data_IF_045329570724
#
_entry.id   IF_045329570724
#
_cell.length_a   1.000
_cell.length_b   1.000
_cell.length_c   1.000
_cell.angle_alpha   90.00
_cell.angle_beta   90.00
_cell.angle_gamma   90.00
#
_symmetry.space_group_name_H-M   'P 1'
#
loop_
_entity.id
_entity.type
_entity.pdbx_description
1 polymer ?
#
# COMPACT_ATOMS: atom_id res chain seq x y z
N UNK A 1 -27.49 -107.29 -3.65
CA UNK A 1 -27.04 -106.86 -4.58
C UNK A 1 -27.16 -105.69 -4.41
N UNK A 2 -26.23 -104.48 -3.78
CA UNK A 2 -27.43 -103.17 -3.61
C UNK A 2 -25.32 -102.37 -3.43
N UNK A 3 -25.98 -100.95 -4.05
CA UNK A 3 -24.92 -100.21 -3.99
C UNK A 3 -25.51 -99.03 -4.91
N UNK A 4 -26.67 -97.95 -4.67
CA UNK A 4 -26.70 -96.32 -4.34
C UNK A 4 -25.56 -95.66 -5.08
N UNK A 5 -26.55 -94.57 -5.53
CA UNK A 5 -26.07 -93.33 -6.23
C UNK A 5 -24.95 -92.31 -5.14
N UNK A 6 -24.33 -91.98 -6.37
CA UNK A 6 -23.29 -90.45 -6.11
C UNK A 6 -23.66 -89.53 -6.36
N UNK A 7 -24.64 -88.66 -5.95
CA UNK A 7 -25.01 -88.04 -6.06
C UNK A 7 -23.40 -86.27 -5.57
N UNK A 8 -22.45 -85.92 -7.29
CA UNK A 8 -21.93 -84.87 -7.28
C UNK A 8 -22.12 -83.27 -7.79
N UNK A 9 -21.72 -82.67 -6.93
CA UNK A 9 -22.34 -81.15 -7.03
C UNK A 9 -22.05 -80.22 -8.15
N UNK A 10 -23.12 -79.53 -8.27
CA UNK A 10 -22.71 -78.47 -9.49
C UNK A 10 -22.47 -76.79 -8.74
N UNK A 11 -21.05 -77.17 -8.95
CA UNK A 11 -20.44 -76.01 -8.44
C UNK A 11 -20.48 -74.88 -9.63
N UNK A 12 -21.11 -73.52 -9.28
CA UNK A 12 -21.04 -72.67 -10.67
C UNK A 12 -19.57 -71.66 -10.37
N UNK A 13 -19.27 -71.23 -11.60
CA UNK A 13 -18.12 -70.78 -11.97
C UNK A 13 -18.53 -69.00 -10.88
N UNK A 14 -17.89 -68.74 -9.92
CA UNK A 14 -18.09 -67.33 -9.19
C UNK A 14 -17.11 -66.59 -10.00
N UNK A 15 -17.93 -65.28 -10.73
CA UNK A 15 -17.20 -63.92 -11.51
C UNK A 15 -16.82 -63.20 -10.74
N UNK A 16 -15.54 -62.70 -10.56
CA UNK A 16 -15.37 -61.80 -9.77
C UNK A 16 -15.70 -60.37 -10.16
N UNK A 17 -16.11 -59.12 -9.54
CA UNK A 17 -16.60 -57.97 -9.42
C UNK A 17 -15.90 -57.60 -10.31
N UNK A 18 -16.63 -56.53 -11.43
CA UNK A 18 -15.78 -55.77 -12.36
C UNK A 18 -15.75 -54.61 -11.65
N UNK A 19 -14.56 -54.05 -11.17
CA UNK A 19 -14.32 -52.72 -10.91
C UNK A 19 -14.41 -51.45 -12.30
N UNK A 20 -15.18 -51.03 -11.90
CA UNK A 20 -15.32 -49.70 -13.30
C UNK A 20 -14.05 -48.61 -12.89
N UNK A 21 -13.63 -47.88 -13.73
CA UNK A 21 -12.54 -47.41 -13.89
C UNK A 21 -13.14 -45.97 -12.76
N UNK A 22 -12.55 -46.23 -11.69
CA UNK A 22 -12.42 -44.46 -10.89
C UNK A 22 -11.89 -43.16 -11.87
N UNK A 23 -12.76 -42.39 -12.06
CA UNK A 23 -12.35 -40.88 -12.43
C UNK A 23 -11.72 -40.39 -11.92
N UNK A 24 -10.20 -39.45 -12.30
CA UNK A 24 -9.56 -38.90 -11.93
C UNK A 24 -10.42 -37.99 -10.79
N UNK A 25 -9.66 -37.83 -9.44
CA UNK A 25 -10.24 -36.86 -8.53
C UNK A 25 -10.13 -34.85 -9.75
N UNK A 26 -11.10 -34.52 -9.51
CA UNK A 26 -11.37 -32.83 -10.15
C UNK A 26 -10.19 -32.20 -9.28
N UNK A 27 -9.14 -31.25 -10.51
CA UNK A 27 -8.70 -30.26 -10.42
C UNK A 27 -8.53 -29.35 -8.78
N UNK A 28 -7.77 -29.70 -7.92
CA UNK A 28 -8.06 -28.74 -6.17
C UNK A 28 -7.74 -27.42 -6.85
N UNK A 29 -9.17 -26.46 -7.07
CA UNK A 29 -9.07 -25.09 -6.89
C UNK A 29 -8.33 -24.35 -6.35
N UNK A 30 -7.03 -23.67 -6.76
CA UNK A 30 -6.10 -22.92 -6.41
C UNK A 30 -6.54 -22.28 -5.42
N UNK A 31 -5.98 -21.65 -3.66
CA UNK A 31 -6.37 -21.31 -3.09
C UNK A 31 -6.40 -19.83 -4.18
N UNK A 32 -7.65 -18.69 -3.59
CA UNK A 32 -7.68 -17.18 -3.97
C UNK A 32 -6.26 -16.82 -3.39
N UNK A 33 -5.67 -16.13 -4.36
CA UNK A 33 -4.54 -14.97 -3.95
C UNK A 33 -4.45 -14.38 -3.06
N UNK A 34 -3.73 -14.50 -1.78
CA UNK A 34 -3.93 -13.82 -0.51
C UNK A 34 -4.04 -12.42 -0.53
N UNK A 35 -5.17 -11.41 -0.15
CA UNK A 35 -5.16 -10.42 -0.39
C UNK A 35 -4.17 -9.74 0.28
N UNK A 36 -2.85 -8.90 0.08
CA UNK A 36 -1.73 -8.14 0.31
C UNK A 36 -2.38 -7.07 1.60
N UNK A 37 -2.05 -7.48 3.02
CA UNK A 37 -2.72 -6.98 4.07
C UNK A 37 -2.18 -5.28 3.87
N UNK A 38 -2.65 -4.17 4.15
CA UNK A 38 -2.14 -2.98 4.34
C UNK A 38 -0.62 -3.23 5.40
N UNK A 39 -0.20 -1.80 5.20
CA UNK A 39 1.47 -2.07 5.24
C UNK A 39 1.39 -1.06 6.47
N UNK A 40 1.69 -1.40 7.82
CA UNK A 40 1.70 -0.45 9.02
C UNK A 40 2.96 0.71 8.61
N UNK A 41 2.95 1.47 10.10
CA UNK A 41 3.98 2.09 9.66
C UNK A 41 5.40 1.80 10.38
N UNK A 42 5.26 0.43 11.11
CA UNK A 42 6.13 -0.07 11.29
C UNK A 42 7.63 -0.78 10.24
N UNK A 43 6.64 -1.14 9.16
CA UNK A 43 7.19 -1.83 8.09
C UNK A 43 7.22 -0.65 6.77
N UNK A 44 7.08 0.50 7.42
CA UNK A 44 7.35 1.51 6.26
C UNK A 44 8.71 2.20 7.15
N UNK A 45 9.26 3.50 5.79
CA UNK A 45 10.12 3.98 6.08
C UNK A 45 9.58 5.23 5.11
N UNK A 46 9.90 6.95 5.85
CA UNK A 46 9.05 7.78 4.61
C UNK A 46 10.75 8.35 4.22
N UNK A 47 10.91 9.05 3.15
CA UNK A 47 11.71 9.53 2.66
C UNK A 47 11.50 11.03 1.67
N UNK A 48 12.87 12.03 1.92
CA UNK A 48 12.60 12.93 1.08
C UNK A 48 13.10 12.18 -0.70
N UNK A 49 12.67 13.08 -2.03
CA UNK A 49 13.43 12.71 -2.94
C UNK A 49 14.14 13.59 -3.47
N UNK A 50 12.86 14.72 -3.81
CA UNK A 50 13.51 16.06 -4.73
C UNK A 50 12.75 16.99 -4.66
N UNK A 51 12.80 17.89 -4.84
CA UNK A 51 12.19 19.72 -4.94
C UNK A 51 12.55 20.09 -6.23
N UNK A 52 10.98 21.07 -6.57
CA UNK A 52 11.58 21.74 -8.06
C UNK A 52 10.33 22.56 -7.44
N UNK A 53 11.10 23.93 -8.32
CA UNK A 53 9.94 25.07 -7.85
C UNK A 53 9.86 26.09 -9.05
N UNK A 54 8.60 26.64 -8.95
CA UNK A 54 8.41 27.90 -9.85
C UNK A 54 7.31 28.88 -9.75
N UNK A 55 7.61 30.00 -9.78
CA UNK A 55 6.73 31.12 -9.79
C UNK A 55 5.93 31.10 -8.33
N UNK A 56 7.05 30.82 -6.94
CA UNK A 56 6.51 30.62 -5.99
C UNK A 56 6.03 29.30 -5.10
N UNK A 57 5.34 28.18 -6.29
CA UNK A 57 4.76 27.16 -5.90
C UNK A 57 6.08 26.31 -6.11
N UNK A 58 6.04 25.22 -4.78
CA UNK A 58 7.35 24.63 -4.52
C UNK A 58 6.35 23.26 -4.65
N UNK A 59 7.18 22.03 -5.57
CA UNK A 59 6.87 20.70 -5.31
C UNK A 59 8.08 19.92 -5.31
N UNK A 60 7.80 19.00 -3.28
CA UNK A 60 8.62 18.09 -3.19
C UNK A 60 8.09 16.57 -3.79
N UNK A 61 8.84 15.82 -4.00
CA UNK A 61 8.53 14.37 -3.82
C UNK A 61 9.04 13.81 -3.07
N UNK A 62 8.19 13.05 -1.85
CA UNK A 62 8.43 12.44 -1.01
C UNK A 62 7.83 10.51 -1.55
N UNK A 63 8.67 9.85 -0.50
CA UNK A 63 8.00 8.47 -1.00
C UNK A 63 7.78 7.61 0.85
N UNK A 64 6.97 6.68 0.67
CA UNK A 64 6.64 5.28 1.89
C UNK A 64 7.65 3.89 0.77
N UNK A 65 8.56 3.68 1.25
CA UNK A 65 9.26 2.16 1.14
C UNK A 65 9.29 1.34 2.27
N UNK A 66 8.84 0.34 1.93
CA UNK A 66 8.78 -1.11 2.21
C UNK A 66 9.87 -1.87 3.34
N UNK A 67 10.09 -1.61 4.14
CA UNK A 67 11.32 -2.11 4.89
C UNK A 67 11.16 -3.41 5.56
N UNK A 68 10.43 -3.94 6.09
CA UNK A 68 10.04 -5.23 5.78
C UNK A 68 10.04 -6.34 5.45
N UNK A 69 10.07 -7.50 5.50
CA UNK A 69 10.12 -8.90 4.79
C UNK A 69 9.09 -9.41 3.69
N UNK A 70 7.74 -8.83 3.96
CA UNK A 70 6.44 -8.76 3.43
C UNK A 70 6.37 -7.79 2.55
N UNK A 71 5.36 -8.72 1.60
CA UNK A 71 4.74 -7.44 0.87
C UNK A 71 2.90 -7.18 1.54
N UNK A 72 3.11 -5.73 1.50
CA UNK A 72 2.03 -5.10 2.24
C UNK A 72 1.19 -4.03 0.65
N UNK A 73 0.32 -4.02 1.28
CA UNK A 73 -0.50 -2.90 0.43
C UNK A 73 -0.80 -1.63 1.09
N UNK A 74 -0.46 -0.08 0.08
CA UNK A 74 -0.65 1.03 0.31
C UNK A 74 -1.72 1.75 -0.28
N UNK A 75 -2.39 2.46 -0.43
CA UNK A 75 -3.39 3.47 -1.11
C UNK A 75 -3.97 4.67 -0.51
N UNK A 76 -4.72 5.85 -0.97
CA UNK A 76 -5.19 6.47 -0.99
C UNK A 76 -3.79 8.24 -0.68
N UNK A 77 -4.17 8.69 0.56
CA UNK A 77 -3.70 9.49 1.09
C UNK A 77 -2.62 9.47 2.30
N UNK A 78 -1.48 9.88 2.61
CA UNK A 78 -0.92 10.15 4.21
C UNK A 78 -1.05 11.47 4.21
N UNK A 79 -1.37 11.31 5.74
CA UNK A 79 -1.56 12.89 6.58
C UNK A 79 -0.32 13.42 7.14
N UNK A 80 -0.02 14.77 6.70
CA UNK A 80 0.98 15.17 6.99
C UNK A 80 0.92 16.32 8.05
N UNK A 81 1.76 16.35 9.32
CA UNK A 81 1.84 17.24 10.05
C UNK A 81 3.65 17.96 9.90
N UNK A 82 3.41 19.42 10.18
CA UNK A 82 4.81 20.14 10.30
C UNK A 82 5.75 20.26 11.42
N UNK A 83 6.70 19.99 11.42
CA UNK A 83 7.29 20.02 13.31
C UNK A 83 8.31 21.17 12.96
N UNK A 84 9.05 22.12 13.67
CA UNK A 84 9.99 23.10 13.46
C UNK A 84 11.00 22.49 14.06
N UNK A 85 12.54 23.05 13.37
CA UNK A 85 14.05 23.02 13.98
C UNK A 85 13.63 22.43 15.51
N UNK A 86 13.06 23.45 16.43
CA UNK A 86 12.85 23.06 17.71
C UNK A 86 11.86 21.73 18.38
N UNK A 87 11.46 20.84 17.46
CA UNK A 87 10.59 19.98 17.44
C UNK A 87 9.16 19.99 18.23
N UNK A 88 8.53 22.01 17.96
CA UNK A 88 7.46 22.10 18.04
C UNK A 88 6.78 22.40 16.84
N UNK A 89 5.17 21.62 16.94
CA UNK A 89 4.56 21.40 15.50
C UNK A 89 3.83 23.15 15.23
N UNK A 90 4.47 23.22 14.16
CA UNK A 90 3.69 24.11 13.51
C UNK A 90 2.57 23.92 12.55
N UNK A 91 1.56 25.29 12.09
CA UNK A 91 0.33 24.88 11.73
C UNK A 91 0.47 24.54 10.51
N UNK A 92 -0.20 23.60 10.16
CA UNK A 92 -0.19 22.46 9.08
C UNK A 92 -1.50 22.36 8.88
N UNK A 93 -2.57 23.03 7.49
CA UNK A 93 -3.15 22.63 6.27
C UNK A 93 -2.92 21.99 5.50
N UNK A 94 -3.71 20.32 5.83
CA UNK A 94 -2.90 19.59 5.08
C UNK A 94 -4.57 19.17 4.18
N UNK A 95 -4.37 19.52 2.60
CA UNK A 95 -5.21 19.15 1.72
C UNK A 95 -5.13 17.73 0.67
N UNK A 96 -5.30 17.01 1.13
CA UNK A 96 -5.65 16.07 -0.01
C UNK A 96 -6.02 15.69 -1.51
N UNK A 97 -5.29 15.66 -2.24
CA UNK A 97 -5.71 15.77 -3.98
C UNK A 97 -5.68 17.66 -4.22
N UNK A 98 -5.02 18.49 -3.31
CA UNK A 98 -5.24 20.02 -3.66
C UNK A 98 -4.37 20.29 -4.48
N UNK A 99 -4.68 21.74 -5.49
CA UNK A 99 -3.88 22.30 -5.96
C UNK A 99 -3.46 21.46 -6.94
N UNK A 100 -2.02 21.05 -7.67
CA UNK A 100 -1.02 20.76 -8.99
C UNK A 100 -1.56 19.27 -8.65
N UNK A 101 -1.66 18.65 -7.42
CA UNK A 101 -1.58 17.32 -7.39
C UNK A 101 -3.09 16.63 -6.85
N UNK A 102 -3.86 17.05 -7.73
CA UNK A 102 -5.27 16.61 -8.05
C UNK A 102 -5.58 15.64 -8.68
N UNK A 103 -4.50 14.99 -8.86
CA UNK A 103 -5.23 13.13 -9.89
C UNK A 103 -5.27 12.70 -8.51
N UNK A 104 -6.72 11.59 -8.66
CA UNK A 104 -7.47 10.96 -7.89
C UNK A 104 -6.48 9.75 -7.36
N UNK A 105 -6.77 9.04 -6.47
CA UNK A 105 -5.78 8.22 -5.54
C UNK A 105 -6.13 6.86 -6.81
N UNK A 106 -5.48 5.66 -6.83
CA UNK A 106 -5.61 5.02 -8.01
C UNK A 106 -6.82 3.68 -6.83
N UNK A 107 -7.97 3.14 -7.71
CA UNK A 107 -9.15 2.27 -7.50
C UNK A 107 -8.34 0.82 -6.53
N UNK A 108 -7.48 0.40 -7.05
CA UNK A 108 -6.76 -0.67 -6.63
C UNK A 108 -5.39 -0.45 -5.51
N UNK A 109 -5.56 -1.16 -4.34
CA UNK A 109 -4.01 -0.94 -3.67
C UNK A 109 -3.01 -1.28 -4.71
N UNK A 110 -1.89 -0.33 -4.29
CA UNK A 110 -0.60 -0.54 -4.58
C UNK A 110 0.13 -1.43 -3.39
N UNK A 111 0.64 -2.79 -4.41
CA UNK A 111 1.48 -3.89 -3.23
C UNK A 111 3.05 -2.80 -3.90
N UNK A 112 3.53 -3.21 -1.92
CA UNK A 112 4.84 -3.18 -2.19
C UNK A 112 5.69 -3.89 -1.52
N UNK A 113 6.56 -4.70 -2.23
CA UNK A 113 7.64 -5.64 -2.22
C UNK A 113 8.75 -4.92 -1.34
N UNK A 114 9.07 -6.02 -0.61
CA UNK A 114 10.40 -5.60 0.38
C UNK A 114 11.46 -4.49 -0.35
N UNK A 115 11.60 -3.54 -0.34
CA UNK A 115 12.40 -2.19 -1.02
C UNK A 115 11.90 -1.49 -1.79
N UNK A 116 10.15 -1.99 -1.94
CA UNK A 116 9.92 -0.96 -3.25
C UNK A 116 9.42 -0.11 -2.36
N UNK A 117 8.93 1.42 -3.06
CA UNK A 117 8.80 2.60 -2.83
C UNK A 117 7.26 3.11 -3.30
N UNK A 118 6.69 3.85 -2.77
CA UNK A 118 5.57 4.80 -3.55
C UNK A 118 5.76 5.88 -3.18
N UNK A 119 5.74 6.73 -4.47
CA UNK A 119 5.98 8.04 -4.10
C UNK A 119 4.86 8.63 -4.05
N UNK A 120 4.71 9.92 -3.49
CA UNK A 120 4.02 11.03 -3.22
C UNK A 120 4.01 12.63 -3.44
N UNK A 121 3.58 13.37 -4.01
CA UNK A 121 3.71 15.11 -3.68
C UNK A 121 3.52 15.80 -2.31
N UNK A 122 4.07 16.52 -1.89
CA UNK A 122 3.59 17.82 -1.62
C UNK A 122 4.11 18.90 -1.97
N UNK A 123 3.14 20.26 -2.35
CA UNK A 123 2.92 20.85 -2.83
C UNK A 123 2.56 22.35 -2.49
N UNK A 124 3.16 22.99 -2.11
CA UNK A 124 2.88 24.12 -1.44
C UNK A 124 3.70 25.50 -1.74
N UNK A 125 3.31 26.80 -1.12
CA UNK A 125 3.43 27.76 -1.87
C UNK A 125 4.74 28.97 -0.88
N UNK A 126 5.58 29.28 -1.52
CA UNK A 126 6.23 30.01 -0.36
C UNK A 126 5.97 31.49 -0.64
N UNK A 127 5.17 32.16 -1.54
CA UNK A 127 4.53 33.37 -1.30
C UNK A 127 3.67 33.87 -0.05
N UNK A 128 3.89 34.58 0.68
CA UNK A 128 3.51 35.39 1.72
C UNK A 128 1.64 35.80 1.08
N UNK A 129 0.74 35.47 1.71
CA UNK A 129 -0.44 35.95 1.63
C UNK A 129 -1.30 36.33 2.59
N UNK A 130 -2.25 37.75 2.27
CA UNK A 130 -3.47 38.26 3.22
C UNK A 130 -2.35 39.11 3.87
N UNK A 131 -2.05 39.00 4.97
CA UNK A 131 -1.25 39.68 6.61
C UNK A 131 -0.08 38.86 6.44
N UNK A 132 0.30 37.54 5.85
CA UNK A 132 1.46 37.19 6.52
C UNK A 132 3.00 38.13 5.88
N UNK A 133 3.99 37.94 6.57
CA UNK A 133 5.11 38.94 5.90
C UNK A 133 6.33 37.85 5.89
N UNK A 134 5.84 36.59 6.51
CA UNK A 134 6.77 35.66 7.04
C UNK A 134 5.85 34.38 6.74
N UNK A 135 6.07 33.43 6.80
CA UNK A 135 5.94 31.98 6.28
C UNK A 135 6.57 31.10 7.44
N UNK A 136 6.07 30.48 8.53
CA UNK A 136 6.76 29.79 9.81
C UNK A 136 7.57 28.38 9.09
N UNK A 137 8.72 28.29 9.28
CA UNK A 137 9.35 27.19 8.65
C UNK A 137 9.37 25.86 9.06
N UNK A 138 9.31 24.62 9.03
CA UNK A 138 9.58 22.89 8.87
C UNK A 138 10.78 22.71 8.85
N UNK A 139 11.00 21.82 10.20
CA UNK A 139 12.49 21.34 9.34
C UNK A 139 12.29 19.49 9.08
N UNK A 140 10.82 19.05 9.73
CA UNK A 140 10.40 17.57 9.91
C UNK A 140 8.88 17.55 9.31
N UNK A 141 8.83 16.87 8.85
CA UNK A 141 6.96 16.16 8.52
C UNK A 141 7.09 15.05 9.66
N UNK A 142 6.36 14.68 9.87
CA UNK A 142 5.04 13.81 10.34
C UNK A 142 4.51 13.45 9.26
N UNK A 143 4.89 12.02 8.65
CA UNK A 143 3.77 11.55 7.70
C UNK A 143 2.89 10.17 8.21
N UNK A 144 1.90 10.00 8.48
CA UNK A 144 1.15 9.33 8.75
C UNK A 144 0.71 8.32 7.89
N UNK A 145 1.15 7.17 7.37
CA UNK A 145 0.74 6.29 6.34
C UNK A 145 -0.73 6.16 6.14
N UNK A 146 -1.67 5.93 5.22
CA UNK A 146 -2.93 5.75 5.14
C UNK A 146 -3.25 4.30 5.84
N UNK A 147 -4.82 4.91 6.86
CA UNK A 147 -5.72 3.69 7.79
C UNK A 147 -4.42 3.15 9.14
N UNK A 148 -3.43 4.27 9.40
CA UNK A 148 -2.89 4.10 10.59
C UNK A 148 -2.85 4.81 11.51
N UNK A 149 -2.19 5.56 12.81
CA UNK A 149 -2.00 6.46 13.82
C UNK A 149 -0.63 6.83 13.87
N UNK A 150 0.33 6.08 13.72
CA UNK A 150 2.08 6.04 13.76
C UNK A 150 2.35 7.09 12.69
N UNK A 151 2.94 8.08 13.18
CA UNK A 151 3.62 8.71 12.41
C UNK A 151 5.12 8.46 11.81
N UNK A 152 6.29 8.83 10.94
CA UNK A 152 6.92 8.53 10.05
C UNK A 152 7.42 10.00 10.03
N UNK A 153 9.02 10.37 10.50
CA UNK A 153 9.47 11.46 10.36
C UNK A 153 10.22 11.55 9.35
N UNK A 154 10.36 12.89 8.70
CA UNK A 154 11.26 12.81 7.23
C UNK A 154 11.72 14.29 7.75
N UNK A 155 13.25 14.45 7.27
CA UNK A 155 13.72 15.66 7.44
C UNK A 155 13.51 16.20 6.25
N UNK A 156 12.86 17.83 6.43
CA UNK A 156 12.87 18.62 5.04
C UNK A 156 13.28 20.45 5.60
N UNK A 157 12.80 20.56 4.63
CA UNK A 157 12.96 22.65 4.76
C UNK A 157 12.35 22.86 3.99
N UNK A 158 11.17 23.77 4.71
CA UNK A 158 9.86 23.71 4.07
C UNK A 158 9.18 24.69 4.59
N UNK A 159 8.70 26.32 4.09
CA UNK A 159 8.05 26.59 4.89
C UNK A 159 6.96 27.66 4.45
N UNK A 160 5.56 26.36 4.37
CA UNK A 160 4.45 26.71 3.52
C UNK A 160 3.58 28.35 4.17
N UNK A 161 3.22 29.06 2.89
CA UNK A 161 2.68 29.98 2.74
C UNK A 161 1.18 29.82 3.04
N UNK A 162 0.37 30.74 2.99
CA UNK A 162 -1.06 30.45 3.17
C UNK A 162 -1.95 29.97 4.44
N UNK A 163 -0.87 30.45 5.57
CA UNK A 163 -1.35 29.76 6.90
C UNK A 163 -1.08 28.21 7.03
N UNK A 164 0.23 27.66 6.38
CA UNK A 164 0.95 26.39 6.72
C UNK A 164 -0.25 25.45 5.62
N UNK A 165 -0.35 25.72 4.57
CA UNK A 165 -0.77 24.93 3.47
C UNK A 165 -0.52 24.21 2.79
N UNK A 166 -0.69 23.00 3.13
CA UNK A 166 0.24 22.20 1.58
C UNK A 166 -0.80 20.65 1.43
N UNK A 167 -0.59 20.66 0.20
CA UNK A 167 -1.24 20.09 -0.75
C UNK A 167 -0.46 18.39 -0.50
N UNK A 168 -1.10 17.63 -0.60
CA UNK A 168 -0.98 16.11 -0.42
C UNK A 168 -1.46 15.10 -2.13
N UNK A 169 -0.83 14.99 -2.65
CA UNK A 169 -0.89 13.90 -3.85
C UNK A 169 -0.85 12.84 -3.59
N UNK A 170 -1.78 11.66 -4.01
CA UNK A 170 -1.84 10.28 -3.52
C UNK A 170 -1.06 9.58 -3.78
N UNK A 171 -0.43 8.50 -2.72
CA UNK A 171 0.44 7.52 -3.50
C UNK A 171 0.29 6.82 -4.41
N UNK A 172 1.77 6.73 -5.40
CA UNK A 172 1.71 6.00 -6.61
C UNK A 172 2.39 4.71 -6.41
N UNK A 173 2.14 4.41 -7.61
CA UNK A 173 2.72 3.25 -8.07
C UNK A 173 4.44 3.17 -8.30
N UNK A 174 4.92 2.43 -7.83
CA UNK A 174 6.37 2.14 -7.55
C UNK A 174 7.22 2.80 -9.30
N UNK A 175 8.21 4.17 -9.19
CA UNK A 175 8.28 4.83 -10.32
C UNK A 175 7.68 5.43 -10.93
N UNK A 176 5.93 5.66 -10.86
CA UNK A 176 5.72 6.74 -11.28
C UNK A 176 5.73 7.99 -11.02
N UNK A 177 5.20 9.66 -11.27
CA UNK A 177 5.54 10.36 -11.66
C UNK A 177 4.24 10.79 -10.60
N UNK A 178 4.45 11.73 -9.49
CA UNK A 178 3.80 12.63 -8.22
C UNK A 178 2.67 13.48 -9.23
N UNK A 179 3.15 14.15 -10.18
CA UNK A 179 2.36 14.65 -11.21
C UNK A 179 1.53 13.68 -12.15
#
# INVERSE_FOLDING_TARGET
MILVTAVDAFAQPVSPPVQLPQAPPPPVAAPPPATATPCTALQLSASFVSSEGAAGTILDTLQLTNTSSVTCTVQGFVTLHMIDAGGINVTTRDVPGGGILNRPPDPDPIALAPGQSSPFGVAWSDVPVGNETTCPAAAMLAVTPPGGFTELSVPVDLAPCGGGTVNVGALRAPGESVL
#
